data_IF_189853150038
#
_entry.id   IF_189853150038
#
_cell.length_a   1.000
_cell.length_b   1.000
_cell.length_c   1.000
_cell.angle_alpha   90.00
_cell.angle_beta   90.00
_cell.angle_gamma   90.00
#
_symmetry.space_group_name_H-M   'P 1'
#
loop_
_entity.id
_entity.type
_entity.pdbx_description
1 polymer ?
#
# COMPACT_ATOMS: atom_id res chain seq x y z
N UNK A 1 16.74 -23.30 18.28
CA UNK A 1 16.32 -23.43 16.93
C UNK A 1 16.16 -22.24 16.73
N UNK A 2 16.79 -21.73 15.90
CA UNK A 2 16.35 -20.27 15.57
C UNK A 2 15.65 -20.76 13.89
N UNK A 3 14.55 -20.45 13.62
CA UNK A 3 13.70 -20.63 12.49
C UNK A 3 14.40 -19.28 11.73
N UNK A 4 14.66 -19.93 10.31
CA UNK A 4 15.67 -18.95 9.04
C UNK A 4 14.07 -17.71 9.46
N UNK A 5 14.31 -16.34 9.61
CA UNK A 5 13.83 -14.96 9.87
C UNK A 5 13.48 -15.14 8.04
N UNK A 6 11.94 -15.36 7.92
CA UNK A 6 11.92 -15.12 6.24
C UNK A 6 11.87 -13.67 5.74
N UNK A 7 13.24 -13.33 5.23
CA UNK A 7 13.50 -11.99 4.87
C UNK A 7 12.83 -11.47 3.95
N UNK A 8 11.84 -10.84 3.60
CA UNK A 8 11.25 -10.08 2.00
C UNK A 8 12.17 -9.22 1.16
N UNK A 9 12.63 -9.18 0.48
CA UNK A 9 13.51 -8.46 -0.74
C UNK A 9 12.86 -7.61 -1.34
N UNK A 10 12.30 -5.89 -1.28
CA UNK A 10 11.98 -5.02 -2.31
C UNK A 10 12.69 -4.43 -2.66
N UNK A 11 13.17 -3.77 -3.70
CA UNK A 11 14.02 -3.05 -4.09
C UNK A 11 12.89 -2.29 -5.21
N UNK A 12 13.50 -1.15 -5.14
CA UNK A 12 13.30 0.26 -6.23
C UNK A 12 14.31 1.67 -5.68
N UNK A 13 14.66 1.95 -6.49
CA UNK A 13 15.31 3.66 -6.95
C UNK A 13 14.62 4.70 -6.26
N UNK A 14 13.35 5.28 -5.86
CA UNK A 14 13.07 6.10 -4.89
C UNK A 14 12.34 5.24 -3.49
N UNK A 15 11.85 5.36 -2.42
CA UNK A 15 10.82 5.60 -1.51
C UNK A 15 9.73 5.19 -1.75
N UNK A 16 8.55 5.93 -2.75
CA UNK A 16 7.60 5.91 -3.21
C UNK A 16 7.64 4.31 -3.94
N UNK A 17 8.56 3.79 -4.67
CA UNK A 17 8.50 2.39 -5.27
C UNK A 17 8.72 1.52 -3.94
N UNK A 18 9.56 1.78 -3.44
CA UNK A 18 9.66 0.92 -2.23
C UNK A 18 8.60 0.91 -1.00
N UNK A 19 7.28 1.92 -1.46
CA UNK A 19 6.51 1.29 -0.60
C UNK A 19 4.89 0.98 -1.74
N UNK A 20 5.28 1.21 -2.67
CA UNK A 20 4.48 0.62 -3.64
C UNK A 20 4.71 -0.54 -3.86
N UNK A 21 5.75 -1.54 -4.17
CA UNK A 21 5.91 -2.67 -4.27
C UNK A 21 5.90 -3.43 -2.61
N UNK A 22 5.73 -2.98 -1.70
CA UNK A 22 5.23 -3.10 -0.40
C UNK A 22 3.87 -3.34 -0.40
N UNK A 23 2.94 -2.17 -0.97
CA UNK A 23 1.77 -2.26 -1.19
C UNK A 23 1.31 -3.28 -1.95
N UNK A 24 1.52 -3.60 -3.56
CA UNK A 24 1.11 -4.52 -4.30
C UNK A 24 1.17 -6.13 -3.36
N UNK A 25 2.61 -6.20 -2.97
CA UNK A 25 2.57 -7.48 -2.20
C UNK A 25 1.87 -8.04 -1.09
N UNK A 26 1.17 -7.09 -0.64
CA UNK A 26 0.09 -7.23 0.89
C UNK A 26 -1.28 -7.27 -0.26
N UNK A 27 -1.37 -6.22 -1.34
CA UNK A 27 -2.45 -6.74 -1.99
C UNK A 27 -2.31 -8.21 -2.70
N UNK A 28 -1.62 -8.43 -3.14
CA UNK A 28 -2.10 -9.62 -3.99
C UNK A 28 -1.57 -10.88 -3.40
N UNK A 29 -0.43 -10.90 -2.52
CA UNK A 29 0.08 -12.04 -1.89
C UNK A 29 -0.68 -12.21 -0.26
N UNK A 30 -0.70 -10.71 0.38
CA UNK A 30 -1.66 -10.98 1.87
C UNK A 30 -3.16 -10.98 1.64
N UNK A 31 -3.87 -10.30 0.20
CA UNK A 31 -4.95 -10.56 0.62
C UNK A 31 -5.35 -8.79 1.48
N UNK A 32 -4.51 -8.43 1.49
CA UNK A 32 -5.39 -6.95 2.14
C UNK A 32 -5.19 -5.73 1.37
N UNK A 33 -5.90 -4.88 1.92
CA UNK A 33 -6.53 -3.86 1.54
C UNK A 33 -6.49 -2.58 2.50
N UNK A 34 -5.79 -1.36 1.36
CA UNK A 34 -5.97 -0.14 2.31
C UNK A 34 -6.64 1.11 1.59
N UNK A 35 -7.48 1.53 2.07
CA UNK A 35 -8.28 2.86 1.83
C UNK A 35 -8.63 3.89 2.48
N UNK A 36 -9.01 4.49 2.01
CA UNK A 36 -9.82 5.61 3.23
C UNK A 36 -10.32 5.27 4.36
N UNK A 37 -10.63 5.72 5.59
CA UNK A 37 -11.58 5.25 6.51
C UNK A 37 -13.13 5.50 5.92
N UNK A 38 -13.54 6.39 5.51
CA UNK A 38 -14.88 6.62 4.50
C UNK A 38 -15.09 5.69 3.57
N UNK A 39 -14.27 5.05 2.72
CA UNK A 39 -14.51 4.00 1.46
C UNK A 39 -14.14 2.97 1.32
N UNK A 40 -13.53 2.21 2.70
CA UNK A 40 -13.57 0.90 3.35
C UNK A 40 -12.14 0.76 4.33
N UNK A 41 -11.12 1.87 4.58
CA UNK A 41 -10.22 1.76 5.40
C UNK A 41 -9.25 0.34 5.21
N UNK A 42 -8.55 0.08 6.14
CA UNK A 42 -7.50 -0.90 6.10
C UNK A 42 -8.02 -2.56 6.63
N UNK A 43 -8.15 -3.12 5.75
CA UNK A 43 -8.81 -4.49 6.12
C UNK A 43 -7.19 -5.64 6.37
N UNK A 44 -6.39 -5.30 7.19
CA UNK A 44 -5.15 -6.53 7.40
C UNK A 44 -5.34 -7.87 8.01
N UNK A 45 -6.70 -7.87 8.36
CA UNK A 45 -6.85 -9.08 9.17
C UNK A 45 -6.00 -10.63 8.26
N UNK A 46 -6.47 -10.25 7.30
CA UNK A 46 -5.50 -11.08 6.00
C UNK A 46 -4.16 -10.99 5.91
N UNK A 47 -3.46 -10.38 6.72
CA UNK A 47 -2.19 -10.33 6.68
C UNK A 47 -1.83 -11.50 7.56
N UNK A 48 -1.08 -12.91 7.18
CA UNK A 48 -0.39 -13.61 8.29
C UNK A 48 0.71 -12.83 8.79
N UNK A 49 1.14 -13.57 9.93
CA UNK A 49 1.91 -13.51 10.83
C UNK A 49 3.36 -13.59 9.56
N UNK A 50 4.69 -12.37 10.16
CA UNK A 50 5.77 -12.76 10.24
C UNK A 50 6.45 -14.05 9.12
N UNK A 51 6.03 -15.25 10.12
CA UNK A 51 6.81 -16.41 9.94
C UNK A 51 6.01 -17.00 8.83
N UNK A 52 4.65 -16.83 8.79
CA UNK A 52 3.81 -17.40 8.05
C UNK A 52 3.39 -16.97 6.18
N UNK A 53 4.22 -15.85 6.07
CA UNK A 53 4.14 -14.66 5.18
C UNK A 53 4.13 -15.51 3.42
N UNK A 54 3.52 -15.19 2.64
CA UNK A 54 3.20 -15.93 1.62
C UNK A 54 4.48 -15.72 1.32
N UNK A 55 4.98 -16.78 0.28
CA UNK A 55 6.14 -16.57 -0.58
C UNK A 55 6.01 -16.34 -1.84
N UNK A 56 6.95 -15.70 -2.61
CA UNK A 56 6.67 -14.98 -4.11
C UNK A 56 7.62 -16.72 -4.47
N UNK A 57 6.56 -16.94 -5.55
CA UNK A 57 6.69 -18.27 -6.07
C UNK A 57 7.67 -17.80 -7.12
N UNK A 58 8.79 -18.57 -8.02
CA UNK A 58 9.57 -18.62 -8.87
C UNK A 58 10.91 -17.28 -8.35
N UNK A 59 11.48 -16.45 -9.62
CA UNK A 59 12.82 -16.00 -9.30
C UNK A 59 12.49 -14.46 -8.85
N UNK A 60 10.78 -14.04 -8.26
CA UNK A 60 10.41 -12.90 -8.05
C UNK A 60 9.74 -12.10 -8.52
N UNK A 61 8.84 -11.06 -8.25
CA UNK A 61 7.89 -9.87 -9.54
C UNK A 61 8.93 -8.78 -9.78
N UNK A 62 8.98 -8.50 -10.95
CA UNK A 62 9.64 -6.89 -11.77
C UNK A 62 8.24 -5.87 -11.79
N UNK A 63 7.85 -4.91 -11.52
CA UNK A 63 6.64 -3.98 -11.95
C UNK A 63 7.54 -2.56 -12.09
N UNK A 64 7.37 -2.28 -13.52
CA UNK A 64 7.93 -1.06 -14.00
C UNK A 64 6.73 0.09 -14.19
N UNK A 65 6.87 1.11 -13.91
CA UNK A 65 5.77 2.26 -13.69
C UNK A 65 6.05 2.69 -15.58
N UNK A 66 4.57 2.29 -16.34
CA UNK A 66 4.82 2.81 -17.43
C UNK A 66 4.97 4.64 -17.95
N UNK A 67 4.81 5.25 -16.68
CA UNK A 67 4.44 6.46 -16.63
C UNK A 67 5.58 7.07 -15.86
N UNK A 68 6.26 8.56 -15.93
CA UNK A 68 7.28 9.00 -15.48
C UNK A 68 6.84 9.50 -14.10
N UNK A 69 5.45 9.88 -14.06
CA UNK A 69 4.84 10.81 -13.19
C UNK A 69 3.27 9.96 -12.51
N UNK A 70 3.12 10.20 -11.57
CA UNK A 70 2.03 10.01 -10.95
C UNK A 70 1.37 10.60 -10.10
N UNK A 71 0.34 11.72 -10.24
CA UNK A 71 -0.46 12.45 -9.97
C UNK A 71 -1.50 12.16 -8.86
N UNK A 72 -1.44 13.25 -7.58
CA UNK A 72 -2.60 12.84 -6.66
C UNK A 72 -3.20 14.04 -6.14
N UNK A 73 -4.31 14.67 -6.07
CA UNK A 73 -4.81 15.92 -5.59
C UNK A 73 -5.24 16.88 -6.78
N UNK A 74 -6.76 17.36 -6.32
CA UNK A 74 -7.06 18.36 -7.25
C UNK A 74 -6.61 19.72 -5.91
N UNK A 75 -6.86 20.79 -7.37
CA UNK A 75 -7.06 22.54 -6.19
C UNK A 75 -7.82 22.24 -5.61
N UNK A 76 -9.19 22.04 -5.67
CA UNK A 76 -10.51 21.75 -4.93
C UNK A 76 -10.38 20.88 -3.67
N UNK A 77 -9.17 20.15 -3.73
CA UNK A 77 -9.28 19.15 -2.48
C UNK A 77 -8.64 19.81 -1.44
N UNK A 78 -7.72 20.86 -1.57
CA UNK A 78 -7.62 21.52 -0.03
C UNK A 78 -8.72 22.16 0.39
N UNK A 79 -9.56 22.94 0.03
CA UNK A 79 -11.08 23.28 0.02
C UNK A 79 -12.04 22.61 0.98
N UNK A 80 -12.02 21.16 0.52
CA UNK A 80 -13.11 20.39 0.55
C UNK A 80 -12.54 19.08 1.77
N UNK A 81 -11.11 19.45 1.94
CA UNK A 81 -10.26 18.55 3.31
C UNK A 81 -10.31 19.38 4.55
N UNK A 82 -10.98 19.58 5.25
CA UNK A 82 -11.24 20.31 6.37
C UNK A 82 -10.31 20.20 7.22
N UNK A 83 -9.02 21.36 7.42
CA UNK A 83 -7.71 20.79 7.60
C UNK A 83 -7.93 21.02 9.46
N UNK A 84 -8.21 20.20 10.11
CA UNK A 84 -7.82 19.39 11.95
C UNK A 84 -7.32 17.97 11.40
N UNK A 85 -6.05 17.81 11.40
CA UNK A 85 -5.22 16.53 12.13
C UNK A 85 -6.00 15.97 12.85
N UNK A 86 -6.26 14.63 12.51
CA UNK A 86 -5.31 13.32 11.71
C UNK A 86 -6.06 12.95 10.60
N UNK A 87 -5.53 12.54 10.17
CA UNK A 87 -5.86 11.83 8.14
C UNK A 87 -6.26 12.65 7.23
N UNK A 88 -6.81 14.03 7.73
CA UNK A 88 -7.51 15.13 6.77
C UNK A 88 -8.57 14.29 5.67
N UNK A 89 -9.17 13.53 6.73
CA UNK A 89 -10.87 13.37 6.99
C UNK A 89 -11.87 13.80 5.59
N UNK A 90 -11.61 12.73 4.39
CA UNK A 90 -12.25 11.73 3.67
C UNK A 90 -13.31 12.91 2.83
N UNK A 91 -13.13 12.80 1.59
CA UNK A 91 -13.88 13.44 -0.10
C UNK A 91 -14.95 13.62 0.09
N UNK A 92 -15.49 14.96 0.04
CA UNK A 92 -16.72 15.31 -0.09
C UNK A 92 -17.82 14.40 -1.08
N UNK A 93 -18.30 13.97 -0.36
CA UNK A 93 -19.29 13.30 -0.98
C UNK A 93 -19.50 12.21 -2.04
N UNK A 94 -18.58 11.05 -1.74
CA UNK A 94 -19.09 10.22 -3.59
C UNK A 94 -20.75 10.03 -3.04
N UNK A 95 -21.43 10.00 -4.59
CA UNK A 95 -23.00 10.34 -4.87
C UNK A 95 -23.83 8.86 -4.31
#
# INVERSE_FOLDING_TARGET
MQLPHMVYRIQGTTAVELASGLHWYLKYWCGAHISWDKTGGAQLASVPLPEHLPQVKGTGVKIEHPVPWNYHQNVVTSSCEFHDFPIYRNVCSAP
#
